data_IF_631768710841
#
_entry.id   IF_631768710841
#
_cell.length_a   1.000
_cell.length_b   1.000
_cell.length_c   1.000
_cell.angle_alpha   90.00
_cell.angle_beta   90.00
_cell.angle_gamma   90.00
#
_symmetry.space_group_name_H-M   'P 1'
#
loop_
_entity.id
_entity.type
_entity.pdbx_description
1 polymer ?
#
# COMPACT_ATOMS: atom_id res chain seq x y z
N UNK A 1 -3.15 4.69 29.43
CA UNK A 1 -2.12 3.89 28.65
C UNK A 1 -2.48 2.79 27.97
N UNK A 2 -3.10 2.52 26.69
CA UNK A 2 -3.89 1.82 25.90
C UNK A 2 -3.27 0.51 26.51
N UNK A 3 -3.37 -0.42 26.19
CA UNK A 3 -3.38 -1.93 26.00
C UNK A 3 -2.40 -2.04 24.50
N UNK A 4 -1.14 -2.75 24.65
CA UNK A 4 -0.72 -2.70 23.39
C UNK A 4 -0.16 -4.41 22.69
N UNK A 5 -0.85 -4.87 22.29
CA UNK A 5 -0.61 -6.52 21.67
C UNK A 5 0.08 -6.27 19.91
N UNK A 6 0.94 -7.39 19.99
CA UNK A 6 1.71 -7.77 18.32
C UNK A 6 1.18 -9.20 17.92
N UNK A 7 1.04 -9.25 17.01
CA UNK A 7 0.24 -10.56 16.32
C UNK A 7 1.02 -10.73 14.81
N UNK A 8 1.28 -11.91 14.16
CA UNK A 8 1.02 -12.03 13.12
C UNK A 8 -0.08 -12.35 12.30
N UNK A 9 -0.25 -11.87 11.13
CA UNK A 9 -1.36 -11.91 10.48
C UNK A 9 -1.98 -13.29 9.96
N UNK A 10 -0.77 -14.09 10.37
CA UNK A 10 -1.16 -15.68 10.14
C UNK A 10 -1.68 -16.37 11.38
N UNK A 11 -1.87 -15.81 12.44
CA UNK A 11 -2.06 -16.75 13.46
C UNK A 11 -2.89 -15.78 14.57
N UNK A 12 -3.74 -16.05 15.54
CA UNK A 12 -4.35 -15.57 16.32
C UNK A 12 -4.03 -15.11 17.55
N UNK A 13 -2.45 -15.48 18.23
CA UNK A 13 -1.95 -15.39 19.40
C UNK A 13 -1.15 -14.51 19.47
N UNK A 14 -1.30 -13.74 20.15
CA UNK A 14 -0.20 -12.60 20.37
C UNK A 14 1.49 -13.17 20.47
N UNK A 15 2.23 -12.56 20.03
CA UNK A 15 3.95 -12.74 20.15
C UNK A 15 4.34 -11.57 20.89
N UNK A 16 5.18 -11.98 21.66
CA UNK A 16 6.19 -11.11 22.80
C UNK A 16 7.31 -11.51 22.48
N UNK A 17 8.38 -10.90 23.69
CA UNK A 17 9.53 -11.23 23.89
C UNK A 17 10.13 -12.69 24.11
N UNK A 18 9.01 -13.27 24.59
CA UNK A 18 9.06 -15.10 25.17
C UNK A 18 9.05 -15.71 23.65
N UNK A 19 8.15 -15.22 23.06
CA UNK A 19 8.09 -15.96 21.43
C UNK A 19 9.44 -16.36 21.08
N UNK A 20 9.36 -17.36 20.16
CA UNK A 20 10.45 -17.98 19.34
C UNK A 20 10.89 -16.77 18.38
N UNK A 21 9.71 -16.65 17.82
CA UNK A 21 10.15 -15.67 16.39
C UNK A 21 10.96 -14.29 16.64
N UNK A 22 10.84 -14.03 18.07
CA UNK A 22 10.75 -12.66 18.34
C UNK A 22 12.12 -11.87 17.90
N UNK A 23 13.10 -13.04 18.39
CA UNK A 23 14.64 -12.35 17.99
C UNK A 23 15.07 -12.86 16.54
N UNK A 24 13.99 -13.37 15.50
CA UNK A 24 14.57 -14.23 14.25
C UNK A 24 14.51 -12.88 13.41
N UNK A 25 15.06 -12.88 12.35
CA UNK A 25 15.36 -11.87 11.62
C UNK A 25 14.08 -11.69 10.62
N UNK A 26 13.49 -10.54 10.51
CA UNK A 26 12.65 -10.49 9.37
C UNK A 26 12.86 -11.19 8.07
N UNK A 27 12.04 -11.84 7.11
CA UNK A 27 12.26 -12.21 5.96
C UNK A 27 12.55 -11.40 4.63
N UNK A 28 14.20 -10.88 4.38
CA UNK A 28 14.39 -10.38 2.92
C UNK A 28 13.44 -9.95 2.23
N UNK A 29 13.02 -9.36 1.70
CA UNK A 29 11.61 -8.97 0.68
C UNK A 29 12.33 -10.03 -0.54
N UNK A 30 11.23 -10.27 -1.01
CA UNK A 30 11.65 -11.50 -2.41
C UNK A 30 12.20 -11.08 -3.76
N UNK A 31 13.47 -10.13 -2.87
CA UNK A 31 14.17 -9.93 -4.61
C UNK A 31 15.44 -11.34 -4.96
N UNK A 32 15.24 -11.36 -6.22
CA UNK A 32 16.24 -12.56 -6.19
C UNK A 32 18.01 -12.22 -5.70
N UNK A 33 18.18 -13.16 -5.55
CA UNK A 33 19.80 -13.24 -4.83
C UNK A 33 20.87 -12.46 -5.95
N UNK A 34 20.17 -12.77 -6.77
CA UNK A 34 21.09 -11.22 -7.97
C UNK A 34 21.19 -9.99 -7.90
N UNK A 35 20.34 -9.22 -6.80
CA UNK A 35 20.58 -7.76 -6.04
C UNK A 35 21.32 -7.75 -5.23
N UNK A 36 21.92 -9.34 -4.48
CA UNK A 36 21.89 -8.78 -2.54
C UNK A 36 23.76 -8.24 -2.33
N UNK A 37 24.21 -7.62 -3.40
CA UNK A 37 25.27 -7.16 -3.31
C UNK A 37 25.78 -5.52 -2.57
N UNK A 38 24.40 -5.00 -2.64
CA UNK A 38 24.37 -3.77 -1.70
C UNK A 38 23.81 -3.99 0.25
N UNK A 39 24.25 -5.14 0.31
CA UNK A 39 23.93 -5.72 1.74
C UNK A 39 24.79 -5.46 2.75
N UNK A 40 25.80 -4.36 2.63
CA UNK A 40 26.67 -4.04 3.54
C UNK A 40 26.31 -3.15 4.45
N UNK A 41 26.40 -3.22 5.49
CA UNK A 41 25.68 -2.27 7.14
C UNK A 41 24.54 -2.19 7.49
N UNK A 42 23.96 -2.81 7.11
CA UNK A 42 22.13 -2.59 7.65
C UNK A 42 21.98 -3.40 8.87
N UNK A 43 21.78 -3.18 10.32
CA UNK A 43 21.66 -3.70 11.06
C UNK A 43 20.42 -4.68 10.67
N UNK A 44 20.25 -5.86 10.92
CA UNK A 44 19.33 -7.10 10.43
C UNK A 44 17.96 -7.03 11.63
N UNK A 45 16.74 -5.93 11.03
CA UNK A 45 15.78 -6.10 11.57
C UNK A 45 15.22 -7.22 12.21
N UNK A 46 14.85 -7.52 13.35
CA UNK A 46 14.56 -8.44 13.86
C UNK A 46 12.69 -8.36 14.05
N UNK A 47 11.80 -9.10 14.52
CA UNK A 47 10.55 -9.09 14.74
C UNK A 47 9.96 -8.36 15.63
N UNK A 48 11.08 -8.69 16.57
CA UNK A 48 10.70 -7.64 18.21
C UNK A 48 11.50 -6.12 17.76
N UNK A 49 12.17 -5.64 16.95
CA UNK A 49 12.53 -4.46 16.98
C UNK A 49 11.84 -3.91 15.95
N UNK A 50 11.19 -4.87 15.11
CA UNK A 50 10.16 -3.88 14.22
C UNK A 50 8.77 -3.33 15.14
N UNK A 51 8.37 -4.28 15.44
CA UNK A 51 6.97 -4.01 16.76
C UNK A 51 7.66 -2.82 17.43
N UNK A 52 9.10 -3.31 18.17
CA UNK A 52 9.46 -2.38 18.99
C UNK A 52 9.50 -0.78 18.47
N UNK A 53 9.89 -0.71 17.39
CA UNK A 53 9.76 0.64 16.22
C UNK A 53 8.20 0.90 15.98
N UNK A 54 7.94 0.27 15.60
CA UNK A 54 6.03 0.54 15.40
C UNK A 54 5.39 1.27 16.62
N UNK A 55 5.42 0.68 17.50
CA UNK A 55 4.82 0.49 18.89
C UNK A 55 5.38 2.34 19.69
N UNK A 56 6.81 2.60 19.32
CA UNK A 56 7.28 3.93 19.42
C UNK A 56 6.65 4.52 19.10
N UNK A 57 6.60 4.76 17.31
CA UNK A 57 6.58 5.57 16.29
C UNK A 57 4.82 5.66 16.84
N UNK A 58 3.59 5.07 17.14
CA UNK A 58 2.55 5.00 17.17
C UNK A 58 2.13 5.71 19.03
N UNK A 59 3.18 5.32 19.57
CA UNK A 59 3.27 6.04 21.09
C UNK A 59 4.23 7.27 21.22
N UNK A 60 4.26 8.39 20.64
CA UNK A 60 5.22 8.98 20.63
C UNK A 60 4.27 10.11 20.91
N UNK A 61 4.86 11.57 21.60
CA UNK A 61 3.78 11.72 22.56
C UNK A 61 2.48 11.81 23.04
N UNK A 62 2.59 10.80 24.07
CA UNK A 62 1.54 10.53 24.17
C UNK A 62 0.08 9.42 23.30
N UNK A 63 0.73 8.90 22.42
CA UNK A 63 -0.35 8.63 21.25
C UNK A 63 -0.54 9.62 20.25
N UNK A 64 -0.33 10.69 20.40
CA UNK A 64 -0.73 11.77 19.93
C UNK A 64 -0.94 11.78 18.13
N UNK A 65 -0.14 10.59 17.45
CA UNK A 65 -0.15 10.65 16.23
C UNK A 65 -1.45 9.46 15.82
N UNK A 66 -1.70 8.81 16.39
CA UNK A 66 -3.17 7.49 16.81
C UNK A 66 -4.47 8.31 16.87
N UNK A 67 -4.18 9.12 18.15
CA UNK A 67 -5.66 10.15 18.11
C UNK A 67 -5.98 11.41 17.42
N UNK A 68 -4.88 11.66 16.97
CA UNK A 68 -5.02 12.70 15.42
C UNK A 68 -5.35 12.15 14.62
N UNK A 69 -5.51 11.10 14.26
CA UNK A 69 -5.38 10.06 13.27
C UNK A 69 -6.54 9.88 13.22
N UNK A 70 -7.25 9.58 14.39
CA UNK A 70 -8.94 8.73 15.20
C UNK A 70 -9.50 9.58 15.03
N UNK A 71 -9.35 10.86 15.59
CA UNK A 71 -9.98 12.49 15.18
C UNK A 71 -10.62 12.73 14.12
N UNK A 72 -9.35 12.71 13.32
CA UNK A 72 -9.85 12.92 11.66
C UNK A 72 -10.99 11.88 11.07
N UNK A 73 -10.60 10.25 11.41
CA UNK A 73 -11.40 9.52 10.71
C UNK A 73 -13.01 9.68 11.10
N UNK A 74 -13.16 9.63 12.73
CA UNK A 74 -14.04 10.12 13.23
C UNK A 74 -15.30 11.81 13.08
N UNK A 75 -14.26 12.33 12.81
CA UNK A 75 -15.06 13.61 12.59
C UNK A 75 -15.15 13.84 14.36
N UNK A 76 -14.66 13.74 15.20
CA UNK A 76 -14.43 13.92 16.48
C UNK A 76 -13.50 14.17 17.47
N UNK A 77 -13.44 15.00 18.15
CA UNK A 77 -11.88 15.26 18.85
C UNK A 77 -11.92 14.52 19.81
N UNK A 78 -10.65 13.81 20.09
CA UNK A 78 -10.46 12.25 21.09
C UNK A 78 -9.23 13.30 21.81
N UNK A 79 -9.16 12.45 23.03
CA UNK A 79 -8.08 12.45 23.79
C UNK A 79 -7.53 11.09 24.27
N UNK A 80 -5.92 11.03 24.84
CA UNK A 80 -5.15 10.04 25.28
C UNK A 80 -6.20 8.33 25.98
N UNK A 81 -7.09 9.18 26.80
CA UNK A 81 -7.83 8.07 27.55
C UNK A 81 -9.06 8.05 26.39
N UNK A 82 -9.42 8.42 25.68
CA UNK A 82 -10.16 7.10 24.88
C UNK A 82 -9.34 6.26 24.09
N UNK A 83 -8.47 6.34 23.99
CA UNK A 83 -7.29 5.19 23.35
C UNK A 83 -7.55 3.55 24.42
N UNK A 84 -8.01 3.00 24.09
CA UNK A 84 -7.86 1.31 25.07
C UNK A 84 -7.33 0.75 24.70
N UNK A 85 -7.06 0.15 23.54
CA UNK A 85 -6.40 -0.95 22.70
C UNK A 85 -5.80 -0.87 21.68
N UNK A 86 -4.30 -0.98 21.45
CA UNK A 86 -3.51 -0.86 20.02
C UNK A 86 -3.10 -2.33 19.78
N UNK A 87 -4.16 -2.80 18.53
CA UNK A 87 -3.56 -4.28 18.07
C UNK A 87 -2.10 -4.15 16.96
N UNK A 88 -1.07 -4.52 16.82
CA UNK A 88 -0.36 -4.33 15.72
C UNK A 88 -0.42 -5.68 15.23
N UNK A 89 -0.42 -5.80 13.65
CA UNK A 89 -0.75 -6.74 12.92
C UNK A 89 0.79 -6.47 12.01
N UNK A 90 1.52 -7.77 11.72
CA UNK A 90 2.61 -7.60 10.92
C UNK A 90 2.16 -8.40 9.73
N UNK A 91 1.39 -7.39 8.77
CA UNK A 91 0.11 -8.01 7.83
C UNK A 91 1.18 -8.73 6.34
N UNK A 92 2.17 -8.61 5.88
CA UNK A 92 2.88 -9.22 4.59
C UNK A 92 4.59 -8.07 5.01
N UNK A 93 5.41 -9.70 3.93
CA UNK A 93 6.79 -8.68 3.78
C UNK A 93 6.87 -8.78 2.36
N UNK A 94 6.55 -7.40 2.25
CA UNK A 94 6.74 -6.98 0.38
C UNK A 94 8.15 -6.53 0.31
N UNK A 95 7.95 -6.30 -1.22
CA UNK A 95 9.31 -5.89 -1.74
C UNK A 95 9.89 -4.39 -1.37
N UNK A 96 9.06 -3.70 -0.73
CA UNK A 96 9.94 -2.22 -0.31
C UNK A 96 9.33 -2.14 1.09
N UNK A 97 7.80 -2.41 1.71
CA UNK A 97 7.51 -2.06 3.28
C UNK A 97 6.88 -3.35 3.45
N UNK A 98 7.17 -3.93 4.97
CA UNK A 98 6.73 -4.59 5.68
C UNK A 98 5.10 -3.66 6.78
N UNK A 99 4.36 -3.93 6.27
CA UNK A 99 2.90 -3.11 6.79
C UNK A 99 2.52 -3.36 7.89
N UNK A 100 2.29 -2.98 8.69
CA UNK A 100 1.72 -3.11 10.03
C UNK A 100 0.28 -2.55 9.68
N UNK A 101 -1.16 -3.64 9.95
CA UNK A 101 -1.98 -3.32 10.38
C UNK A 101 -2.53 -2.68 11.98
N UNK A 102 -2.75 -2.07 12.27
CA UNK A 102 -2.78 -1.23 13.45
C UNK A 102 -5.13 -1.25 13.75
N UNK A 103 -5.31 -2.10 14.82
CA UNK A 103 -6.28 -1.89 15.18
C UNK A 103 -6.21 -1.21 16.03
N UNK A 104 -6.85 -0.12 16.46
CA UNK A 104 -7.17 0.82 17.45
C UNK A 104 -8.55 0.72 17.97
N UNK A 105 -8.76 0.49 19.19
CA UNK A 105 -9.93 0.32 20.19
C UNK A 105 -10.33 1.76 20.67
N UNK A 106 -11.36 2.71 20.70
CA UNK A 106 -11.21 3.48 21.05
C UNK A 106 -13.36 3.72 21.37
N UNK A 107 -13.48 3.84 22.76
CA UNK A 107 -15.00 3.70 23.38
C UNK A 107 -15.50 2.52 22.22
N UNK A 108 -16.07 2.12 21.96
CA UNK A 108 -17.37 1.08 21.35
C UNK A 108 -16.62 1.10 20.35
N UNK A 109 -15.98 1.77 19.11
CA UNK A 109 -15.55 1.43 17.88
C UNK A 109 -13.97 1.04 17.99
N UNK A 110 -13.61 0.28 16.62
CA UNK A 110 -12.51 -0.28 15.86
C UNK A 110 -12.22 0.54 14.91
N UNK A 111 -10.79 0.77 14.81
CA UNK A 111 -10.77 1.57 13.71
C UNK A 111 -9.37 0.96 12.70
N UNK A 112 -8.82 0.80 11.60
CA UNK A 112 -8.16 0.10 11.07
C UNK A 112 -7.35 1.46 10.46
N UNK A 113 -6.05 1.53 10.91
CA UNK A 113 -5.09 1.93 10.08
C UNK A 113 -3.85 1.27 9.50
N UNK A 114 -2.80 1.73 8.83
CA UNK A 114 -1.48 1.19 8.26
C UNK A 114 -0.49 1.75 8.37
N UNK A 115 0.16 1.00 9.45
CA UNK A 115 1.93 1.73 9.26
C UNK A 115 2.75 0.88 8.53
N UNK A 116 2.83 1.97 7.04
CA UNK A 116 4.01 1.42 6.10
C UNK A 116 5.59 1.49 6.71
N UNK A 117 5.96 0.29 6.95
CA UNK A 117 7.58 0.39 7.34
C UNK A 117 8.25 -0.22 6.38
N UNK A 118 9.55 0.93 6.29
CA UNK A 118 10.75 0.76 5.26
C UNK A 118 12.14 -0.08 5.45
N UNK A 119 11.96 -1.59 6.02
CA UNK A 119 12.89 -2.14 6.42
C UNK A 119 14.28 -2.36 5.56
N UNK A 120 13.89 -2.11 4.57
CA UNK A 120 15.48 -1.77 3.26
C UNK A 120 15.55 -0.89 2.84
N UNK A 121 16.85 -0.84 2.38
CA UNK A 121 17.37 0.52 1.68
C UNK A 121 16.78 1.31 0.20
N UNK A 122 15.94 0.10 -0.03
CA UNK A 122 15.26 0.38 -1.27
C UNK A 122 13.62 1.01 -1.09
N UNK A 123 13.44 0.76 0.09
CA UNK A 123 12.57 0.88 1.01
C UNK A 123 12.56 2.53 1.50
N UNK A 124 13.36 2.58 2.45
CA UNK A 124 13.78 4.12 3.02
C UNK A 124 13.27 5.16 1.48
N UNK A 125 14.76 4.96 0.91
CA UNK A 125 14.50 5.47 -0.02
C UNK A 125 13.33 6.33 -1.53
N UNK A 126 12.62 5.14 -1.40
CA UNK A 126 10.88 5.42 -1.95
C UNK A 126 9.96 5.74 -1.10
N UNK A 127 9.83 5.93 0.43
CA UNK A 127 8.97 6.24 1.14
C UNK A 127 8.66 7.68 1.33
N UNK A 128 10.01 8.31 1.54
CA UNK A 128 9.97 9.95 1.44
C UNK A 128 9.39 10.16 0.15
N UNK A 129 9.54 9.92 -0.80
CA UNK A 129 9.02 10.39 -2.22
C UNK A 129 7.41 9.92 -2.15
N UNK A 130 6.84 8.53 -1.33
CA UNK A 130 5.56 8.17 -1.46
C UNK A 130 4.50 8.75 -0.75
N UNK A 131 5.30 9.25 0.66
CA UNK A 131 4.49 10.10 1.41
C UNK A 131 4.15 11.48 0.56
N UNK A 132 5.16 12.21 0.11
CA UNK A 132 5.01 13.53 -0.43
C UNK A 132 4.04 13.37 -1.79
N UNK A 133 4.06 11.92 -2.69
CA UNK A 133 3.03 11.82 -4.01
C UNK A 133 1.64 11.81 -3.09
N UNK A 134 1.36 10.96 -2.10
CA UNK A 134 0.27 10.75 -1.37
C UNK A 134 -0.52 12.13 -1.28
N UNK A 135 -0.08 12.63 -0.18
CA UNK A 135 -0.27 14.12 0.12
C UNK A 135 -0.40 15.00 -1.05
N UNK A 136 0.52 15.15 -2.12
CA UNK A 136 0.07 16.06 -3.19
C UNK A 136 -1.55 15.87 -3.43
N UNK A 137 -1.82 14.18 -4.01
CA UNK A 137 -2.88 13.85 -5.05
C UNK A 137 -4.08 13.68 -4.20
N UNK A 138 -3.83 13.56 -2.51
CA UNK A 138 -4.77 13.86 -1.73
C UNK A 138 -5.30 15.04 -2.00
N UNK A 139 -4.92 15.85 -2.02
CA UNK A 139 -5.27 17.24 -2.13
C UNK A 139 -5.68 18.02 -3.62
N UNK A 140 -4.58 17.50 -4.04
CA UNK A 140 -5.51 17.82 -5.69
C UNK A 140 -6.99 16.88 -6.49
N UNK A 141 -7.04 15.98 -5.67
CA UNK A 141 -7.88 14.61 -5.54
C UNK A 141 -8.76 13.88 -4.57
N UNK A 142 -9.15 14.77 -4.01
CA UNK A 142 -10.46 14.25 -2.90
C UNK A 142 -11.37 13.39 -3.07
N UNK A 143 -10.95 12.18 -3.85
CA UNK A 143 -11.71 11.62 -4.16
C UNK A 143 -11.96 10.15 -3.00
N UNK A 144 -10.97 10.12 -2.61
CA UNK A 144 -10.48 8.61 -1.11
C UNK A 144 -9.67 7.71 -2.35
N UNK A 145 -9.68 8.23 -3.15
CA UNK A 145 -8.57 7.13 -3.80
C UNK A 145 -7.16 6.34 -3.59
N UNK A 146 -6.82 7.05 -2.81
CA UNK A 146 -5.70 7.34 -1.91
C UNK A 146 -5.62 6.72 -0.45
N UNK A 147 -4.60 6.53 0.06
CA UNK A 147 -4.76 6.73 2.11
C UNK A 147 -4.08 7.75 1.95
N UNK A 148 -4.67 8.58 3.04
CA UNK A 148 -4.84 9.91 3.73
C UNK A 148 -3.29 9.43 4.12
N UNK A 149 -2.40 10.10 4.69
CA UNK A 149 -0.84 9.96 5.42
C UNK A 149 -1.23 10.65 6.54
N UNK A 150 -1.69 10.31 7.96
CA UNK A 150 -1.50 11.21 9.17
C UNK A 150 -0.39 11.81 9.56
N UNK A 151 0.62 10.61 9.58
CA UNK A 151 2.18 11.05 9.90
C UNK A 151 3.32 10.14 9.25
N UNK A 152 4.55 10.88 9.41
CA UNK A 152 5.78 10.11 8.79
C UNK A 152 6.49 10.37 9.82
N UNK A 153 7.68 9.79 9.76
CA UNK A 153 9.47 9.67 10.31
C UNK A 153 10.23 9.10 9.12
N UNK A 154 11.33 9.64 9.51
CA UNK A 154 12.63 9.54 8.77
C UNK A 154 13.63 8.92 9.61
N UNK A 155 13.21 8.56 10.79
CA UNK A 155 14.20 7.97 11.82
C UNK A 155 15.16 6.65 11.15
N UNK A 156 15.65 5.69 12.19
CA UNK A 156 16.28 5.10 11.81
C UNK A 156 15.63 3.24 10.81
N UNK A 157 14.52 3.73 11.22
CA UNK A 157 13.14 2.93 10.47
C UNK A 157 12.15 3.90 9.99
N UNK A 158 12.44 4.29 8.66
CA UNK A 158 11.09 5.05 8.87
C UNK A 158 10.18 4.49 7.90
N UNK A 159 8.72 5.18 8.54
CA UNK A 159 7.79 4.50 8.52
C UNK A 159 6.63 5.75 8.22
N UNK A 160 5.67 5.50 7.76
CA UNK A 160 4.63 6.38 7.74
C UNK A 160 3.10 5.68 8.07
N UNK A 161 2.16 6.39 8.90
CA UNK A 161 1.29 6.09 9.12
C UNK A 161 0.13 6.86 8.23
N UNK A 162 -1.07 5.78 8.04
CA UNK A 162 -2.10 6.19 7.12
C UNK A 162 -3.26 5.27 7.03
N UNK A 163 -4.25 5.47 5.98
CA UNK A 163 -5.69 4.83 6.12
C UNK A 163 -5.80 3.19 5.56
N UNK A 164 -6.27 2.46 6.39
CA UNK A 164 -6.27 1.29 6.32
C UNK A 164 -8.16 1.23 5.55
N UNK A 165 -8.12 0.33 4.12
CA UNK A 165 -9.03 0.16 3.49
C UNK A 165 -9.66 -0.63 3.73
N UNK A 166 -10.91 -0.78 5.18
CA UNK A 166 -11.51 -2.17 5.31
C UNK A 166 -12.51 -2.41 4.51
N UNK A 167 -12.52 -3.67 4.21
CA UNK A 167 -12.92 -4.80 2.85
C UNK A 167 -12.48 -4.48 2.06
N UNK A 168 -11.32 -3.93 1.66
CA UNK A 168 -10.99 -3.80 0.05
C UNK A 168 -9.88 -5.36 0.13
N UNK A 169 -9.59 -5.76 -0.76
CA UNK A 169 -8.70 -7.14 -0.66
C UNK A 169 -7.54 -6.34 -1.94
N UNK A 170 -6.67 -7.97 -2.13
CA UNK A 170 -5.69 -7.67 -3.12
C UNK A 170 -6.37 -8.45 -4.01
N UNK A 171 -6.13 -8.28 -5.68
CA UNK A 171 -6.80 -9.31 -6.45
C UNK A 171 -5.52 -9.56 -7.31
N UNK A 172 -5.41 -10.68 -7.96
CA UNK A 172 -4.59 -11.22 -8.96
C UNK A 172 -5.41 -12.01 -10.13
N UNK A 173 -4.16 -11.99 -10.96
CA UNK A 173 -4.60 -12.88 -12.35
C UNK A 173 -4.06 -13.96 -12.14
N UNK A 174 -5.25 -15.30 -12.54
CA UNK A 174 -4.33 -16.70 -12.16
C UNK A 174 -5.27 -17.53 -13.35
N UNK A 175 -4.57 -18.82 -13.26
CA UNK A 175 -5.40 -19.70 -14.07
C UNK A 175 -6.33 -20.53 -13.40
N UNK A 176 -7.33 -20.89 -13.64
CA UNK A 176 -8.04 -21.85 -13.90
C UNK A 176 -7.32 -23.33 -13.82
N UNK A 177 -7.54 -24.72 -12.98
CA UNK A 177 -7.04 -25.83 -13.59
C UNK A 177 -8.05 -26.24 -14.89
N UNK A 178 -7.49 -26.76 -15.90
CA UNK A 178 -8.03 -27.21 -17.31
C UNK A 178 -8.71 -26.13 -18.18
N UNK A 179 -8.24 -24.77 -17.56
CA UNK A 179 -8.39 -23.78 -18.78
C UNK A 179 -7.23 -22.86 -19.00
N UNK A 180 -7.30 -22.24 -20.14
CA UNK A 180 -6.01 -21.77 -20.82
C UNK A 180 -6.06 -20.08 -20.12
N UNK A 181 -7.81 -19.55 -20.07
CA UNK A 181 -7.87 -18.60 -20.41
C UNK A 181 -7.79 -17.92 -18.69
N UNK A 182 -7.08 -16.90 -18.20
CA UNK A 182 -6.96 -16.39 -16.95
C UNK A 182 -8.55 -15.71 -16.33
N UNK A 183 -8.40 -16.31 -14.94
CA UNK A 183 -9.19 -15.24 -14.09
C UNK A 183 -8.92 -14.26 -13.22
N UNK A 184 -9.77 -13.62 -12.90
CA UNK A 184 -9.23 -12.11 -11.73
C UNK A 184 -10.06 -12.85 -10.55
N UNK A 185 -9.10 -12.93 -9.81
CA UNK A 185 -9.20 -13.25 -7.95
C UNK A 185 -9.03 -12.49 -7.04
N UNK A 186 -10.21 -11.99 -6.21
CA UNK A 186 -10.03 -11.40 -5.06
C UNK A 186 -9.36 -12.17 -3.77
N UNK A 187 -8.63 -11.77 -2.87
CA UNK A 187 -8.12 -12.52 -1.90
C UNK A 187 -8.28 -11.69 -0.84
N UNK A 188 -9.71 -12.52 -0.21
CA UNK A 188 -10.18 -12.14 0.96
C UNK A 188 -9.87 -12.52 2.47
N UNK A 189 -8.20 -13.29 2.36
CA UNK A 189 -7.46 -13.09 3.52
C UNK A 189 -7.65 -14.54 3.99
N UNK A 190 -8.96 -15.07 3.87
CA UNK A 190 -9.53 -16.01 4.76
C UNK A 190 -9.59 -17.39 3.69
N UNK A 191 -9.23 -18.18 2.94
CA UNK A 191 -9.13 -18.88 2.09
C UNK A 191 -10.51 -19.33 1.06
N UNK A 192 -11.52 -17.89 0.96
CA UNK A 192 -12.17 -17.66 -0.21
C UNK A 192 -11.73 -17.09 -1.07
N UNK A 193 -11.38 -17.56 -1.97
CA UNK A 193 -10.92 -16.73 -3.53
C UNK A 193 -12.41 -16.66 -3.98
N UNK A 194 -12.71 -15.14 -4.54
CA UNK A 194 -13.58 -15.07 -4.98
C UNK A 194 -13.69 -14.48 -6.66
N UNK A 195 -13.77 -15.23 -7.33
CA UNK A 195 -13.73 -15.14 -8.90
C UNK A 195 -14.73 -13.78 -9.32
N UNK A 196 -13.84 -12.59 -10.09
CA UNK A 196 -14.65 -11.39 -10.83
C UNK A 196 -15.61 -12.03 -11.79
N UNK A 197 -16.76 -12.00 -12.09
CA UNK A 197 -17.26 -11.51 -13.59
C UNK A 197 -16.55 -10.75 -14.43
N UNK A 198 -16.79 -11.45 -15.84
CA UNK A 198 -16.26 -10.21 -17.06
C UNK A 198 -16.20 -9.13 -16.47
N UNK A 199 -17.74 -8.72 -16.21
CA UNK A 199 -18.76 -7.14 -15.83
C UNK A 199 -17.49 -6.61 -14.85
N UNK A 200 -17.40 -7.34 -13.51
CA UNK A 200 -16.99 -6.61 -12.41
C UNK A 200 -15.36 -6.59 -12.74
N UNK A 201 -14.55 -7.46 -13.53
CA UNK A 201 -13.40 -7.45 -14.23
C UNK A 201 -13.10 -6.25 -15.06
N UNK A 202 -13.95 -5.58 -15.56
CA UNK A 202 -14.34 -5.11 -16.91
C UNK A 202 -14.14 -3.21 -16.04
N UNK A 203 -15.29 -3.14 -14.99
CA UNK A 203 -15.13 -2.49 -14.18
C UNK A 203 -14.13 -1.99 -13.12
N UNK A 204 -13.35 -3.36 -12.79
CA UNK A 204 -12.04 -2.98 -12.09
C UNK A 204 -10.99 -2.05 -12.92
N UNK A 205 -10.95 -2.34 -14.62
CA UNK A 205 -9.86 -1.99 -14.83
C UNK A 205 -10.28 -0.78 -15.61
N UNK A 206 -11.44 -0.76 -15.50
CA UNK A 206 -11.66 0.89 -16.36
C UNK A 206 -11.83 2.16 -14.97
N UNK A 207 -11.92 1.29 -13.68
CA UNK A 207 -11.60 2.23 -12.66
C UNK A 207 -9.89 2.33 -11.99
N UNK A 208 -9.48 1.58 -12.02
CA UNK A 208 -7.57 1.54 -11.83
C UNK A 208 -7.64 3.06 -13.36
N UNK A 209 -7.80 2.31 -14.71
CA UNK A 209 -7.10 3.27 -15.53
C UNK A 209 -8.21 5.27 -15.56
N UNK A 210 -8.99 5.05 -14.88
CA UNK A 210 -9.77 6.15 -14.88
C UNK A 210 -8.89 6.89 -13.43
N UNK A 211 -8.98 6.22 -12.32
CA UNK A 211 -7.67 6.98 -11.27
C UNK A 211 -6.44 7.10 -11.89
N UNK A 212 -5.45 6.39 -12.84
CA UNK A 212 -4.28 6.39 -13.02
C UNK A 212 -4.62 7.86 -14.50
N UNK A 213 -5.81 8.03 -15.14
CA UNK A 213 -5.84 9.10 -15.87
C UNK A 213 -6.11 10.56 -15.24
N UNK A 214 -7.00 10.29 -14.39
CA UNK A 214 -7.41 11.66 -13.60
C UNK A 214 -6.00 12.44 -12.57
N UNK A 215 -4.98 11.55 -12.53
CA UNK A 215 -3.78 11.58 -11.69
C UNK A 215 -2.81 11.97 -12.78
N UNK A 216 -3.28 11.84 -14.12
CA UNK A 216 -2.11 12.66 -15.04
C UNK A 216 -2.29 14.51 -15.08
N UNK A 217 -0.94 14.30 -15.19
CA UNK A 217 -1.23 16.15 -15.42
C UNK A 217 -0.66 16.44 -16.47
N UNK A 218 -1.35 17.36 -17.54
CA UNK A 218 -1.17 17.27 -19.07
C UNK A 218 0.04 18.67 -19.51
N UNK A 219 0.15 19.20 -18.28
CA UNK A 219 1.04 21.12 -18.26
C UNK A 219 2.59 20.39 -17.71
N UNK A 220 2.67 18.95 -17.14
CA UNK A 220 4.17 18.90 -16.32
C UNK A 220 4.32 17.15 -16.52
N UNK A 221 3.38 16.55 -17.48
CA UNK A 221 3.44 15.27 -17.79
C UNK A 221 3.77 14.54 -16.52
N UNK A 222 3.13 14.78 -15.03
CA UNK A 222 3.67 14.20 -14.12
C UNK A 222 2.64 13.09 -13.72
N UNK A 223 2.82 12.12 -13.86
CA UNK A 223 2.29 10.84 -13.75
C UNK A 223 2.54 9.41 -12.93
N UNK A 224 1.51 8.82 -11.94
CA UNK A 224 1.79 7.79 -11.06
C UNK A 224 2.73 6.82 -11.91
N UNK A 225 4.25 6.37 -11.73
CA UNK A 225 4.86 5.58 -12.59
C UNK A 225 5.82 4.81 -11.49
N UNK A 226 6.26 3.61 -11.33
CA UNK A 226 5.51 2.62 -11.52
C UNK A 226 4.56 1.85 -10.83
N UNK A 227 3.53 1.66 -11.61
CA UNK A 227 2.52 0.67 -10.96
C UNK A 227 2.07 -0.42 -11.36
N UNK A 228 1.56 -1.44 -10.54
CA UNK A 228 1.27 -2.98 -10.68
C UNK A 228 -0.44 -2.82 -10.46
N UNK A 229 -1.21 -3.59 -11.45
CA UNK A 229 -2.47 -3.61 -11.09
C UNK A 229 -2.86 -4.75 -10.10
N UNK A 230 -2.49 -5.90 -10.41
CA UNK A 230 -2.66 -6.81 -9.51
C UNK A 230 -1.08 -7.57 -8.73
N UNK A 231 -0.66 -6.58 -8.25
CA UNK A 231 0.40 -6.76 -7.45
C UNK A 231 0.80 -6.21 -5.62
N UNK A 232 -0.67 -6.06 -5.71
CA UNK A 232 -0.70 -4.74 -4.42
C UNK A 232 -0.60 -3.81 -4.63
N UNK A 233 -0.62 -3.37 -5.59
CA UNK A 233 -0.64 -1.12 -5.53
C UNK A 233 -2.15 -0.91 -5.85
N UNK A 234 -3.24 -1.73 -6.32
CA UNK A 234 -4.41 -1.60 -6.28
C UNK A 234 -5.25 -2.34 -5.38
N UNK A 235 -5.86 -2.33 -4.38
CA UNK A 235 -7.36 -3.24 -3.73
C UNK A 235 -8.16 -2.82 -4.30
N UNK A 236 -9.44 -3.73 -3.75
CA UNK A 236 -11.26 -3.63 -4.84
C UNK A 236 -12.10 -4.21 -3.37
N UNK A 237 -12.86 -3.42 -3.36
CA UNK A 237 -14.06 -4.04 -2.76
C UNK A 237 -15.18 -4.38 -3.69
N UNK A 238 -16.05 -5.53 -3.32
CA UNK A 238 -16.88 -5.90 -4.37
C UNK A 238 -18.09 -5.99 -3.66
N UNK A 239 -19.34 -5.02 -4.07
CA UNK A 239 -20.64 -5.02 -3.83
C UNK A 239 -21.67 -5.50 -4.49
N UNK A 240 -22.12 -6.90 -4.80
CA UNK A 240 -23.29 -6.95 -5.40
C UNK A 240 -22.66 -7.18 -6.84
N UNK A 241 -22.69 -6.48 -7.88
CA UNK A 241 -22.46 -6.30 -9.09
C UNK A 241 -21.02 -5.51 -9.54
N UNK A 242 -21.16 -4.40 -8.27
CA UNK A 242 -20.08 -3.17 -8.35
C UNK A 242 -18.74 -3.64 -7.92
N UNK A 243 -18.18 -3.16 -8.31
CA UNK A 243 -16.70 -2.66 -8.12
C UNK A 243 -15.69 -1.46 -8.05
N UNK A 244 -15.87 -1.40 -6.68
CA UNK A 244 -14.97 -0.12 -5.96
C UNK A 244 -12.98 -0.39 -5.89
N UNK A 245 -12.59 0.61 -6.85
CA UNK A 245 -10.88 0.46 -6.45
C UNK A 245 -10.24 1.75 -5.41
N UNK A 246 -9.16 1.62 -4.91
CA UNK A 246 -8.53 2.05 -4.30
C UNK A 246 -6.98 2.04 -5.04
N UNK A 247 -6.05 2.96 -4.89
CA UNK A 247 -4.41 2.92 -5.53
C UNK A 247 -3.75 2.98 -4.18
N UNK A 248 -3.46 1.72 -3.43
CA UNK A 248 -2.65 2.16 -2.02
C UNK A 248 -1.32 2.67 -1.56
N UNK A 249 -0.65 2.16 -3.25
CA UNK A 249 0.87 2.41 -3.22
C UNK A 249 0.98 3.71 -4.22
N UNK A 250 1.73 4.56 -4.37
CA UNK A 250 2.38 5.94 -5.01
C UNK A 250 3.92 5.85 -5.13
N UNK A 251 4.71 5.13 -5.85
CA UNK A 251 6.07 5.51 -5.36
C UNK A 251 6.75 6.36 -6.19
N UNK A 252 6.29 6.98 -7.66
CA UNK A 252 6.69 8.18 -7.73
C UNK A 252 5.33 8.84 -8.20
N UNK A 253 5.27 10.30 -8.13
CA UNK A 253 4.39 11.31 -9.15
C UNK A 253 5.72 11.81 -9.69
N UNK A 254 5.80 11.85 -11.20
CA UNK A 254 7.24 12.61 -11.96
C UNK A 254 6.84 12.61 -12.97
N UNK A 255 7.06 13.04 -14.16
CA UNK A 255 7.12 12.91 -15.88
C UNK A 255 7.81 11.81 -15.89
N UNK A 256 7.36 10.72 -17.25
CA UNK A 256 8.20 9.86 -17.48
C UNK A 256 9.29 9.79 -18.25
N UNK A 257 10.69 9.74 -17.48
CA UNK A 257 11.82 9.76 -18.48
C UNK A 257 11.71 10.13 -19.83
N UNK A 258 12.44 11.52 -20.35
CA UNK A 258 12.33 11.66 -21.95
C UNK A 258 10.75 12.40 -22.07
N UNK A 259 10.08 12.50 -21.45
CA UNK A 259 9.03 12.91 -21.49
C UNK A 259 8.62 13.92 -21.12
N UNK A 260 9.62 14.56 -20.37
CA UNK A 260 9.01 15.89 -20.03
C UNK A 260 9.07 17.13 -21.19
N UNK A 261 7.63 18.09 -20.83
CA UNK A 261 7.59 18.77 -22.00
C UNK A 261 7.98 19.96 -21.38
N UNK A 262 8.33 21.20 -22.25
CA UNK A 262 8.71 22.39 -21.45
C UNK A 262 7.30 23.12 -21.65
N UNK A 263 7.46 24.24 -20.38
CA UNK A 263 6.11 24.96 -20.83
C UNK A 263 5.75 25.63 -21.76
N UNK A 264 4.33 25.22 -22.78
CA UNK A 264 4.06 26.34 -24.17
C UNK A 264 4.34 25.03 -25.27
N UNK A 265 5.21 24.23 -25.01
CA UNK A 265 5.04 23.31 -26.14
C UNK A 265 3.89 22.42 -26.32
N UNK A 266 2.95 23.24 -27.07
CA UNK A 266 1.86 22.36 -27.24
C UNK A 266 1.91 20.75 -27.82
N UNK A 267 3.33 20.54 -29.17
CA UNK A 267 3.39 19.57 -29.44
C UNK A 267 3.93 19.01 -28.61
N UNK A 268 5.09 18.75 -27.57
CA UNK A 268 5.80 17.64 -26.77
C UNK A 268 4.76 17.42 -25.53
N UNK A 269 3.49 18.44 -25.23
CA UNK A 269 2.65 18.21 -24.60
C UNK A 269 1.84 17.13 -25.16
N UNK A 270 0.80 16.81 -26.33
CA UNK A 270 0.49 16.03 -27.10
C UNK A 270 1.38 14.51 -26.76
N UNK A 271 2.40 14.79 -27.53
CA UNK A 271 3.21 13.61 -27.79
C UNK A 271 3.58 12.65 -25.97
N UNK A 272 3.59 13.87 -25.43
CA UNK A 272 3.64 13.30 -23.95
C UNK A 272 2.27 12.61 -23.34
N UNK A 273 1.43 13.27 -24.11
CA UNK A 273 -0.31 12.60 -23.66
C UNK A 273 -0.18 11.30 -23.90
N UNK A 274 -0.28 11.60 -25.80
CA UNK A 274 0.02 9.65 -26.88
C UNK A 274 1.01 8.89 -25.65
N UNK A 275 2.08 9.58 -25.33
CA UNK A 275 2.91 8.21 -25.18
C UNK A 275 2.22 7.35 -23.64
N UNK A 276 1.68 8.46 -22.93
CA UNK A 276 0.83 8.11 -21.57
C UNK A 276 -0.22 6.78 -21.67
N UNK A 277 -0.94 7.01 -23.03
CA UNK A 277 -2.37 6.54 -23.42
C UNK A 277 -1.92 5.20 -23.68
N UNK A 278 -0.64 5.16 -24.55
CA UNK A 278 0.08 4.24 -25.22
C UNK A 278 0.58 3.37 -24.13
N UNK A 279 1.23 3.74 -22.98
CA UNK A 279 2.15 3.29 -21.94
C UNK A 279 0.73 2.74 -20.99
N UNK A 280 -0.12 3.63 -20.72
CA UNK A 280 -1.61 3.07 -19.50
C UNK A 280 -2.43 1.72 -20.51
N UNK A 281 -2.37 1.97 -21.80
CA UNK A 281 -3.31 0.54 -22.48
C UNK A 281 -2.36 -0.68 -22.13
N UNK A 282 -1.34 -0.52 -22.95
CA UNK A 282 0.03 -1.92 -22.60
C UNK A 282 -0.21 -2.30 -21.59
N UNK A 283 0.36 -1.62 -20.60
CA UNK A 283 0.62 -1.88 -18.88
C UNK A 283 -0.86 -2.36 -18.02
N UNK A 284 -1.94 -1.79 -18.54
CA UNK A 284 -3.10 -2.49 -18.55
C UNK A 284 -3.14 -3.77 -18.78
N UNK A 285 -3.04 -4.32 -19.80
CA UNK A 285 -2.97 -5.87 -20.24
C UNK A 285 -2.33 -6.28 -19.80
N UNK A 286 -0.84 -5.77 -19.33
CA UNK A 286 0.16 -6.78 -19.09
C UNK A 286 0.45 -7.27 -17.26
N UNK A 287 -0.30 -8.25 -16.77
CA UNK A 287 0.13 -9.06 -15.14
C UNK A 287 1.30 -10.40 -15.00
N UNK A 288 1.72 -10.30 -14.25
CA UNK A 288 2.00 -11.78 -13.75
C UNK A 288 0.63 -12.46 -13.34
N UNK A 289 0.70 -13.79 -13.35
CA UNK A 289 -0.24 -14.77 -13.15
C UNK A 289 0.32 -14.69 -11.21
N UNK A 290 -0.70 -14.88 -10.48
CA UNK A 290 -0.62 -14.97 -9.26
C UNK A 290 0.44 -13.74 -8.57
N UNK A 291 0.51 -12.77 -9.33
CA UNK A 291 1.33 -11.60 -8.74
C UNK A 291 2.89 -12.25 -8.77
N UNK A 292 3.60 -13.29 -9.63
CA UNK A 292 4.88 -13.72 -9.10
C UNK A 292 5.53 -14.44 -10.18
N UNK A 293 4.74 -15.27 -10.83
CA UNK A 293 4.35 -15.67 -11.95
C UNK A 293 5.07 -15.07 -13.65
N UNK A 294 4.97 -16.15 -14.59
CA UNK A 294 4.88 -15.76 -16.08
C UNK A 294 3.81 -14.30 -16.10
N UNK A 295 4.48 -13.63 -16.86
CA UNK A 295 3.75 -12.22 -17.59
C UNK A 295 2.00 -13.39 -18.73
N UNK A 296 1.16 -12.83 -18.26
CA UNK A 296 -0.04 -12.63 -19.37
C UNK A 296 -0.35 -11.43 -20.10
N UNK A 297 -1.26 -11.85 -20.89
CA UNK A 297 -1.64 -10.68 -22.10
C UNK A 297 -2.81 -11.14 -22.32
#
# INVERSE_FOLDING_TARGET
MPIVSYFLSTTDDPIDQDHSLWHLPLPDSRLPAEKKSDALDTETVTYGSYFSAVSKFCATDGWDRIIKAASSKLEQPLVENDLQEVSIFLEKHGAFYHPALLQVAIENKRLSFVVNVAASNHGRRTLSREVKALKRLNDQRPFGWFPTVYSSTSDELPMFLGDWFDGFHEFHLTRRPGSDNPVIVVWDGAATRSVLSEKQAADLYRNAAMILTACYDPLTSCQIFPWHHAAGDFVVRVEGDGVTVRLITVRNYLPLSGCAAEPGDERAILEALMIFFIHLSVRMRLDRLDGVSEVAW
#
